data_IF_044435059149
#
_entry.id   IF_044435059149
#
_cell.length_a   1.000
_cell.length_b   1.000
_cell.length_c   1.000
_cell.angle_alpha   90.00
_cell.angle_beta   90.00
_cell.angle_gamma   90.00
#
_symmetry.space_group_name_H-M   'P 1'
#
loop_
_entity.id
_entity.type
_entity.pdbx_description
1 polymer ?
#
# COMPACT_ATOMS: atom_id res chain seq x y z
N UNK A 1 9.88 -13.98 21.93
CA UNK A 1 11.31 -12.74 21.33
C UNK A 1 10.67 -11.42 22.34
N UNK A 2 11.44 -10.68 22.56
CA UNK A 2 11.32 -9.41 23.36
C UNK A 2 10.67 -8.26 21.69
N UNK A 3 10.29 -7.64 22.63
CA UNK A 3 9.49 -6.41 21.02
C UNK A 3 10.68 -5.64 20.46
N UNK A 4 11.68 -5.58 21.19
CA UNK A 4 12.46 -4.72 20.58
C UNK A 4 13.39 -5.76 19.03
N UNK A 5 13.16 -6.58 19.62
CA UNK A 5 13.58 -7.58 18.98
C UNK A 5 13.08 -7.64 17.66
N UNK A 6 11.44 -7.85 17.39
CA UNK A 6 10.70 -7.90 17.05
C UNK A 6 10.48 -6.74 15.88
N UNK A 7 10.45 -5.22 16.34
CA UNK A 7 10.84 -4.26 16.03
C UNK A 7 12.24 -3.81 14.87
N UNK A 8 13.40 -4.38 15.29
CA UNK A 8 14.81 -4.37 15.06
C UNK A 8 14.11 -5.00 13.65
N UNK A 9 14.19 -6.45 13.41
CA UNK A 9 14.07 -7.74 12.58
C UNK A 9 13.28 -7.32 11.61
N UNK A 10 11.97 -6.49 11.80
CA UNK A 10 11.13 -6.11 11.16
C UNK A 10 11.22 -5.15 9.96
N UNK A 11 11.97 -4.20 10.95
CA UNK A 11 12.84 -2.76 10.26
C UNK A 11 13.69 -3.50 9.10
N UNK A 12 14.61 -4.21 9.83
CA UNK A 12 15.44 -4.98 8.77
C UNK A 12 15.18 -5.46 7.36
N UNK A 13 14.09 -6.66 7.76
CA UNK A 13 13.31 -7.17 7.03
C UNK A 13 12.82 -6.39 5.53
N UNK A 14 11.80 -4.58 6.27
CA UNK A 14 11.54 -4.40 5.58
C UNK A 14 12.42 -3.00 5.00
N UNK A 15 13.72 -2.78 5.37
CA UNK A 15 14.61 -2.64 4.11
C UNK A 15 15.01 -3.27 3.33
N UNK A 16 15.12 -4.60 3.31
CA UNK A 16 15.29 -5.21 2.48
C UNK A 16 14.22 -5.43 1.36
N UNK A 17 13.51 -5.92 1.83
CA UNK A 17 11.89 -6.13 1.06
C UNK A 17 11.90 -4.75 0.14
N UNK A 18 12.01 -3.73 0.55
CA UNK A 18 11.98 -2.01 0.12
C UNK A 18 12.88 -2.17 -1.18
N UNK A 19 14.07 -2.50 -1.09
CA UNK A 19 15.11 -2.65 -1.76
C UNK A 19 14.93 -3.12 -3.29
N UNK A 20 14.32 -4.51 -2.73
CA UNK A 20 14.07 -5.31 -3.28
C UNK A 20 12.86 -5.21 -4.20
N UNK A 21 11.42 -4.61 -3.91
CA UNK A 21 10.52 -4.40 -4.29
C UNK A 21 10.67 -3.17 -5.64
N UNK A 22 10.86 -1.97 -4.64
CA UNK A 22 11.63 -0.90 -5.80
C UNK A 22 12.12 -1.37 -6.73
N UNK A 23 12.97 -2.13 -7.25
CA UNK A 23 14.20 -2.58 -7.71
C UNK A 23 12.94 -3.32 -9.36
N UNK A 24 12.54 -3.88 -8.61
CA UNK A 24 11.18 -5.01 -9.16
C UNK A 24 9.77 -4.04 -9.58
N UNK A 25 9.60 -3.05 -9.22
CA UNK A 25 8.53 -1.84 -9.88
C UNK A 25 8.59 -1.52 -11.18
N UNK A 26 10.15 -1.27 -11.45
CA UNK A 26 10.39 -1.02 -12.98
C UNK A 26 10.21 -1.86 -13.68
N UNK A 27 10.59 -3.01 -13.12
CA UNK A 27 10.32 -4.68 -14.37
C UNK A 27 8.50 -4.59 -14.51
N UNK A 28 8.10 -4.42 -13.37
CA UNK A 28 6.64 -4.48 -13.50
C UNK A 28 5.79 -3.41 -14.28
N UNK A 29 6.36 -2.15 -13.84
CA UNK A 29 6.05 -1.26 -14.99
C UNK A 29 5.81 -1.37 -16.75
N UNK A 30 7.45 -2.00 -16.32
CA UNK A 30 7.49 -2.04 -18.09
C UNK A 30 6.27 -3.60 -18.80
N UNK A 31 5.62 -4.27 -17.78
CA UNK A 31 5.19 -5.62 -18.23
C UNK A 31 3.74 -4.38 -18.37
N UNK A 32 3.43 -4.09 -17.19
CA UNK A 32 2.04 -3.68 -17.13
C UNK A 32 1.55 -2.78 -18.23
N UNK A 33 2.62 -1.60 -18.89
CA UNK A 33 2.53 -0.77 -19.89
C UNK A 33 1.59 0.41 -18.95
N UNK A 34 2.26 0.37 -18.24
CA UNK A 34 1.51 1.67 -16.96
C UNK A 34 2.57 2.20 -15.84
N UNK A 35 2.62 3.47 -15.69
CA UNK A 35 3.24 4.13 -14.72
C UNK A 35 2.90 2.98 -13.58
N UNK A 36 4.34 2.59 -12.73
CA UNK A 36 3.58 2.39 -11.38
C UNK A 36 4.62 3.65 -10.43
N UNK A 37 4.19 3.87 -9.38
CA UNK A 37 4.94 4.38 -8.22
C UNK A 37 5.56 3.41 -7.73
N UNK A 38 6.80 3.76 -7.78
CA UNK A 38 7.94 2.30 -7.16
C UNK A 38 8.08 2.63 -5.68
N UNK A 39 7.90 3.61 -4.77
CA UNK A 39 7.43 3.52 -3.67
C UNK A 39 6.38 2.84 -3.37
N UNK A 40 5.35 3.25 -3.74
CA UNK A 40 4.05 2.74 -3.62
C UNK A 40 3.90 1.33 -3.75
N UNK A 41 4.74 0.59 -4.74
CA UNK A 41 4.08 -0.91 -5.10
C UNK A 41 5.44 -1.47 -3.80
N UNK A 42 6.63 -0.89 -3.69
CA UNK A 42 7.30 -1.28 -2.59
C UNK A 42 6.64 -1.70 -1.25
N UNK A 43 6.05 -0.25 -1.13
CA UNK A 43 5.29 -0.43 0.73
C UNK A 43 4.11 -1.30 0.43
N UNK A 44 3.60 -1.52 -0.60
CA UNK A 44 2.25 -2.42 -1.04
C UNK A 44 2.46 -3.74 -1.06
N UNK A 45 4.08 -4.14 -1.72
CA UNK A 45 4.22 -5.65 -1.77
C UNK A 45 4.85 -5.98 -0.25
N UNK A 46 5.05 -4.87 0.34
CA UNK A 46 6.18 -5.27 1.44
C UNK A 46 4.90 -5.77 2.93
N UNK A 47 3.80 -5.21 2.58
CA UNK A 47 2.99 -5.69 3.65
C UNK A 47 2.30 -6.57 3.50
N UNK A 48 2.27 -7.08 2.29
CA UNK A 48 0.98 -7.82 1.61
C UNK A 48 1.91 -9.21 1.81
N UNK A 49 3.38 -9.30 1.72
CA UNK A 49 4.57 -10.50 1.91
C UNK A 49 4.34 -10.64 3.54
N UNK A 50 4.27 -9.37 4.09
CA UNK A 50 4.26 -9.89 6.13
C UNK A 50 2.73 -10.37 6.22
N UNK A 51 1.87 -10.23 5.76
CA UNK A 51 1.20 -10.92 5.75
C UNK A 51 0.98 -12.32 5.68
N UNK A 52 1.24 -12.62 4.59
CA UNK A 52 1.42 -13.96 3.97
C UNK A 52 2.25 -14.08 4.99
N UNK A 53 3.08 -14.01 5.32
CA UNK A 53 4.12 -14.69 6.13
C UNK A 53 3.69 -14.81 7.42
N UNK A 54 2.70 -14.08 8.21
CA UNK A 54 2.06 -13.94 8.87
C UNK A 54 1.32 -15.46 9.01
N UNK A 55 0.34 -15.14 8.12
CA UNK A 55 -1.07 -16.43 7.89
C UNK A 55 -0.60 -17.74 7.98
N UNK A 56 0.62 -17.84 7.35
CA UNK A 56 1.50 -19.11 6.44
C UNK A 56 2.45 -19.60 8.21
N UNK A 57 2.18 -18.91 9.18
CA UNK A 57 3.64 -19.60 10.67
C UNK A 57 4.21 -19.01 10.36
N UNK A 58 5.10 -18.90 9.28
CA UNK A 58 6.54 -18.56 9.07
C UNK A 58 7.29 -17.56 10.03
N UNK A 59 6.83 -16.42 10.13
CA UNK A 59 6.89 -15.07 10.87
C UNK A 59 5.85 -14.65 11.78
N UNK A 60 6.31 -14.70 12.92
CA UNK A 60 5.09 -13.78 13.98
C UNK A 60 5.39 -12.55 13.90
N UNK A 61 4.28 -11.57 12.92
CA UNK A 61 4.51 -10.08 12.57
C UNK A 61 3.18 -9.45 13.60
N UNK A 62 3.72 -8.48 13.83
CA UNK A 62 2.95 -7.91 15.06
C UNK A 62 2.06 -6.63 14.00
N UNK A 63 0.80 -7.15 14.08
CA UNK A 63 -0.26 -6.36 13.36
C UNK A 63 -0.23 -5.05 13.44
N UNK A 64 0.28 -4.43 14.72
CA UNK A 64 0.21 -2.60 14.52
C UNK A 64 1.32 -2.10 13.49
N UNK A 65 2.27 -3.20 13.13
CA UNK A 65 3.86 -2.65 11.93
C UNK A 65 3.11 -3.20 11.00
N UNK A 66 1.89 -4.32 9.97
CA UNK A 66 1.48 -4.15 9.33
C UNK A 66 0.61 -2.78 8.82
N UNK A 67 -0.32 -2.18 9.87
CA UNK A 67 -1.14 -1.25 10.03
C UNK A 67 -0.17 0.07 9.64
N UNK A 68 0.82 0.00 9.96
CA UNK A 68 2.09 1.49 9.96
C UNK A 68 2.05 1.08 8.62
N UNK A 69 1.90 0.20 7.62
CA UNK A 69 2.68 -0.08 6.01
C UNK A 69 1.71 0.26 5.37
N UNK A 70 0.17 -0.27 6.11
CA UNK A 70 -1.13 -0.42 5.36
C UNK A 70 -1.23 1.10 5.23
N UNK A 71 -1.48 2.11 6.64
CA UNK A 71 -1.38 3.52 6.75
C UNK A 71 -0.39 4.59 5.33
N UNK A 72 0.79 4.38 5.32
CA UNK A 72 1.59 4.44 4.39
C UNK A 72 1.00 4.05 3.36
N UNK A 73 0.39 3.31 2.59
CA UNK A 73 -0.47 3.24 1.36
C UNK A 73 -1.46 3.56 0.92
N UNK A 74 -2.35 4.36 2.28
CA UNK A 74 -3.54 5.09 2.19
C UNK A 74 -3.02 6.57 2.16
N UNK A 75 -1.79 6.89 2.06
CA UNK A 75 -1.36 8.39 1.34
C UNK A 75 -0.80 8.30 0.39
N UNK A 76 -0.09 7.35 -0.06
CA UNK A 76 0.38 6.68 -1.35
C UNK A 76 -0.56 6.95 -2.29
N UNK A 77 -1.46 6.44 -2.30
CA UNK A 77 -3.19 6.23 -3.15
C UNK A 77 -3.83 7.56 -3.29
N UNK A 78 -3.55 8.20 -2.16
CA UNK A 78 -4.16 9.93 -2.08
C UNK A 78 -3.30 10.69 -3.06
N UNK A 79 -2.07 10.75 -3.22
CA UNK A 79 -1.26 11.21 -4.17
C UNK A 79 -1.49 10.82 -5.76
N UNK A 80 -1.78 9.28 -5.77
CA UNK A 80 -2.72 9.60 -6.98
C UNK A 80 -3.78 9.87 -7.51
N UNK A 81 -4.66 10.86 -6.50
CA UNK A 81 -5.88 11.16 -7.17
C UNK A 81 -5.80 12.27 -8.06
N UNK A 82 -4.97 12.98 -8.49
CA UNK A 82 -4.50 14.21 -9.08
C UNK A 82 -4.95 13.49 -10.33
N UNK A 83 -3.42 12.61 -10.52
CA UNK A 83 -3.41 12.03 -11.79
C UNK A 83 -4.65 10.73 -12.03
N UNK A 84 -5.20 10.73 -11.06
CA UNK A 84 -6.37 10.24 -11.46
C UNK A 84 -7.46 10.78 -12.32
N UNK A 85 -7.64 11.49 -11.26
CA UNK A 85 -8.92 13.00 -12.47
C UNK A 85 -8.40 13.38 -13.00
N UNK A 86 -7.33 14.13 -13.64
CA UNK A 86 -6.89 14.18 -14.78
C UNK A 86 -7.00 13.42 -15.96
N UNK A 87 -6.93 11.76 -15.93
CA UNK A 87 -6.77 10.84 -16.54
C UNK A 87 -8.26 10.84 -17.08
N UNK A 88 -9.21 10.32 -15.96
CA UNK A 88 -10.75 10.36 -16.21
C UNK A 88 -11.51 11.04 -16.21
N UNK A 89 -11.09 12.61 -16.43
CA UNK A 89 -11.78 13.65 -16.36
C UNK A 89 -12.94 13.93 -14.85
N UNK A 90 -12.62 13.79 -14.00
CA UNK A 90 -13.77 13.51 -12.86
C UNK A 90 -14.07 14.68 -12.46
N UNK A 91 -15.19 15.38 -12.66
CA UNK A 91 -16.11 16.38 -11.79
C UNK A 91 -15.80 16.03 -10.27
N UNK A 92 -15.42 15.56 -9.26
CA UNK A 92 -15.28 15.46 -7.59
C UNK A 92 -14.37 16.32 -7.51
N UNK A 93 -14.77 17.37 -6.98
CA UNK A 93 -13.49 18.15 -5.67
C UNK A 93 -12.49 17.05 -5.38
N UNK A 94 -10.99 17.60 -5.82
CA UNK A 94 -9.84 16.64 -5.84
C UNK A 94 -9.91 16.45 -4.05
N UNK A 95 -9.65 18.18 -2.82
CA UNK A 95 -9.97 17.93 -1.60
C UNK A 95 -10.79 16.56 -1.15
N UNK A 96 -12.13 16.36 -2.22
CA UNK A 96 -12.96 15.34 -1.11
C UNK A 96 -13.06 13.96 -1.52
N UNK A 97 -12.05 13.97 -2.43
CA UNK A 97 -11.52 12.45 -2.93
C UNK A 97 -10.18 12.06 -2.02
N UNK A 98 -9.65 13.39 -1.66
CA UNK A 98 -8.01 12.55 -1.33
C UNK A 98 -7.81 12.90 0.33
N UNK A 99 -8.97 13.79 1.00
CA UNK A 99 -9.27 13.54 2.43
C UNK A 99 -10.24 12.10 2.56
N UNK A 100 -11.49 12.28 1.46
CA UNK A 100 -12.26 11.04 1.40
C UNK A 100 -11.36 9.46 1.73
N UNK A 101 -10.18 9.45 0.95
CA UNK A 101 -9.42 7.93 0.76
C UNK A 101 -8.54 8.21 2.00
N UNK A 102 -8.11 8.87 2.89
CA UNK A 102 -7.44 9.40 3.89
C UNK A 102 -8.13 8.73 5.27
N UNK A 103 -9.40 9.44 5.23
CA UNK A 103 -10.04 9.30 6.50
C UNK A 103 -10.62 7.57 6.55
N UNK A 104 -11.40 7.18 5.53
CA UNK A 104 -11.64 5.73 5.05
C UNK A 104 -10.68 4.88 5.07
N UNK A 105 -8.98 5.26 4.85
CA UNK A 105 -8.01 4.39 4.93
C UNK A 105 -7.58 4.09 6.64
N UNK A 106 -7.37 5.21 6.74
CA UNK A 106 -7.20 5.56 8.39
C UNK A 106 -8.54 4.41 9.31
N UNK A 107 -9.60 4.26 9.16
CA UNK A 107 -10.41 3.64 9.53
C UNK A 107 -10.38 2.29 9.16
N UNK A 108 -10.27 1.83 7.68
CA UNK A 108 -10.05 0.47 7.47
C UNK A 108 -8.64 0.10 8.31
N UNK A 109 -7.66 0.96 8.65
CA UNK A 109 -6.22 0.28 9.10
C UNK A 109 -6.86 0.34 10.70
N UNK A 110 -7.27 1.36 11.14
CA UNK A 110 -8.18 1.23 12.66
C UNK A 110 -8.76 -0.29 13.01
N UNK A 111 -9.74 -0.27 11.96
CA UNK A 111 -10.61 -1.73 12.17
C UNK A 111 -9.12 -2.89 12.16
N UNK A 112 -8.48 -2.42 11.15
CA UNK A 112 -7.19 -4.07 10.90
C UNK A 112 -6.64 -3.90 12.59
N UNK A 113 -6.10 -2.87 12.97
CA UNK A 113 -4.95 -3.38 14.19
C UNK A 113 -5.42 -3.58 15.36
N UNK A 114 -6.83 -2.54 15.72
CA UNK A 114 -7.14 -2.55 17.05
C UNK A 114 -8.96 -3.65 17.05
N UNK A 115 -9.48 -4.09 16.18
CA UNK A 115 -10.74 -4.38 16.23
C UNK A 115 -10.72 -6.06 15.45
N UNK A 116 -9.74 -6.30 14.31
CA UNK A 116 -10.60 -7.04 13.53
C UNK A 116 -9.66 -7.05 12.04
N UNK A 117 -8.43 -7.98 12.34
CA UNK A 117 -7.35 -7.62 11.19
C UNK A 117 -7.79 -8.45 9.66
N UNK A 118 -9.25 -9.47 10.00
CA UNK A 118 -9.74 -9.76 8.44
C UNK A 118 -10.59 -8.74 8.00
N UNK A 119 -11.75 -8.20 9.09
CA UNK A 119 -12.79 -7.26 8.72
C UNK A 119 -11.84 -6.04 8.29
N UNK A 120 -10.77 -5.09 8.52
CA UNK A 120 -9.91 -4.39 8.63
C UNK A 120 -9.27 -4.64 7.00
N UNK A 121 -8.67 -5.91 6.48
CA UNK A 121 -8.33 -5.85 5.37
C UNK A 121 -9.52 -5.54 4.66
N UNK A 122 -10.26 -6.70 4.62
CA UNK A 122 -11.51 -6.37 3.70
C UNK A 122 -12.20 -4.89 3.50
N UNK A 123 -12.06 -4.23 4.20
CA UNK A 123 -12.37 -2.71 4.29
C UNK A 123 -11.26 -1.81 3.39
N UNK A 124 -9.92 -2.75 3.34
CA UNK A 124 -9.02 -1.89 2.99
C UNK A 124 -8.98 -1.97 1.27
N UNK A 125 -9.45 -3.10 0.91
CA UNK A 125 -9.68 -3.87 -0.26
C UNK A 125 -10.36 -2.94 -1.53
N UNK A 126 -11.16 -1.90 -1.11
CA UNK A 126 -11.44 -0.71 -2.05
C UNK A 126 -10.20 0.58 -2.29
N UNK A 127 -9.79 0.46 -1.35
CA UNK A 127 -7.98 1.33 -1.59
C UNK A 127 -7.19 0.27 -2.79
N UNK A 128 -6.88 -0.67 -2.48
CA UNK A 128 -5.90 -1.25 -3.29
C UNK A 128 -6.34 -1.35 -4.22
N UNK A 129 -8.16 -1.39 -5.06
CA UNK A 129 -8.70 -1.33 -6.31
C UNK A 129 -8.24 -0.08 -6.83
N UNK A 130 -8.62 0.91 -5.67
CA UNK A 130 -8.37 2.49 -6.55
C UNK A 130 -7.29 2.76 -6.80
N UNK A 131 -5.88 2.34 -5.70
CA UNK A 131 -4.49 2.73 -5.86
C UNK A 131 -4.28 1.93 -7.48
N UNK A 132 -4.68 0.62 -7.63
CA UNK A 132 -3.98 0.15 -9.28
C UNK A 132 -5.07 1.00 -10.27
N UNK A 133 -6.53 1.29 -9.93
CA UNK A 133 -7.19 2.02 -11.20
C UNK A 133 -6.96 3.39 -10.98
N UNK A 134 -6.07 3.91 -10.54
CA UNK A 134 -5.52 5.07 -10.18
C UNK A 134 -3.87 5.13 -11.24
N UNK A 135 -3.68 3.96 -11.74
CA UNK A 135 -1.90 3.59 -12.51
C UNK A 135 -2.06 4.00 -14.07
N UNK A 136 -1.51 4.81 -14.23
CA UNK A 136 -1.29 5.82 -15.47
C UNK A 136 -1.04 5.31 -16.47
N UNK A 137 -1.64 4.73 -17.74
CA UNK A 137 -1.01 4.46 -18.95
C UNK A 137 0.47 4.69 -19.21
N UNK A 138 1.37 4.10 -19.95
CA UNK A 138 2.78 4.07 -19.89
C UNK A 138 2.90 4.79 -21.42
N UNK A 139 2.06 5.71 -21.94
CA UNK A 139 2.28 6.35 -23.44
C UNK A 139 3.00 7.46 -23.44
N UNK A 140 4.41 7.33 -23.07
CA UNK A 140 5.47 7.83 -23.76
C UNK A 140 6.66 6.74 -23.70
N UNK A 141 7.30 6.72 -25.00
CA UNK A 141 8.50 6.14 -25.30
C UNK A 141 9.53 7.04 -24.66
N UNK A 142 10.00 7.11 -23.74
CA UNK A 142 11.05 7.51 -22.67
C UNK A 142 10.90 6.41 -21.64
#
# INVERSE_FOLDING_TARGET
MSIQLQIISTVLLQLVFFTFYYKAAFFIAKIIGRRVCPVCFSVGSTWLTLIMANLSGIIDVNNYLIALLLSQSVVGVSYLIDEFILVHNVKVSDYILKFGIIIYGTLAVSIFAFIHPVVGFLMFLPIILFGFYALTPNNYGR
#
